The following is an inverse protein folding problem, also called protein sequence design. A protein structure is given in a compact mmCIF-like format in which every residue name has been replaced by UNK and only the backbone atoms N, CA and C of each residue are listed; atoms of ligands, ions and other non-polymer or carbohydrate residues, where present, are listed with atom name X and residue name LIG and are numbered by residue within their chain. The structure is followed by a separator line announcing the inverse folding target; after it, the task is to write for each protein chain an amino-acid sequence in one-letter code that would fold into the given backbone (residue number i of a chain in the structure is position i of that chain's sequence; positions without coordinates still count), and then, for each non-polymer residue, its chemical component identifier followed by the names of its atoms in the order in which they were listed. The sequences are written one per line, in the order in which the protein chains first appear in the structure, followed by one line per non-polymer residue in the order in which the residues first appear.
data_IF_991204115606
#
_entry.id   IF_991204115606
#
_cell.length_a   1.000
_cell.length_b   1.000
_cell.length_c   1.000
_cell.angle_alpha   90.00
_cell.angle_beta   90.00
_cell.angle_gamma   90.00
#
_symmetry.space_group_name_H-M   'P 1'
#
loop_
_entity.id
_entity.type
_entity.pdbx_description
1 polymer ?
#
# COMPACT_ATOMS: atom_id res chain seq x y z
N UNK A 1 7.00 12.70 -2.62
CA UNK A 1 5.34 12.68 -1.96
C UNK A 1 5.37 11.50 -1.52
N UNK A 2 4.37 10.98 -0.27
CA UNK A 2 4.32 9.86 0.02
C UNK A 2 3.50 8.51 -1.03
N UNK A 3 3.30 9.11 -1.79
CA UNK A 3 2.73 8.38 -3.17
C UNK A 3 3.87 7.55 -3.94
N UNK A 4 5.25 7.81 -3.62
CA UNK A 4 6.60 6.92 -4.31
C UNK A 4 7.10 6.31 -2.93
N UNK A 5 6.65 6.44 -2.04
CA UNK A 5 7.14 5.27 -1.08
C UNK A 5 5.90 4.40 -0.92
N UNK A 6 4.88 4.93 -0.91
CA UNK A 6 3.72 3.90 -1.31
C UNK A 6 3.82 3.12 -2.50
N UNK A 7 3.85 3.02 -3.34
CA UNK A 7 4.23 2.64 -5.25
C UNK A 7 5.29 1.66 -4.74
N UNK A 8 6.40 2.11 -4.15
CA UNK A 8 7.66 1.62 -3.82
C UNK A 8 7.34 0.23 -3.12
N UNK A 9 6.64 0.28 -2.12
CA UNK A 9 6.13 -0.78 -0.74
C UNK A 9 5.36 -2.16 -1.93
N UNK A 10 4.01 -1.43 -2.72
CA UNK A 10 3.83 -2.21 -3.77
C UNK A 10 4.00 -3.00 -4.73
N UNK A 11 5.30 -2.50 -5.26
CA UNK A 11 6.22 -3.08 -6.38
C UNK A 11 7.19 -3.96 -6.16
N UNK A 12 7.31 -4.35 -4.28
CA UNK A 12 7.93 -5.32 -3.77
C UNK A 12 7.64 -6.63 -3.88
N UNK A 13 6.00 -6.71 -3.81
CA UNK A 13 4.98 -7.34 -4.09
C UNK A 13 4.46 -8.07 -5.12
N UNK A 14 4.57 -7.02 -6.08
CA UNK A 14 3.85 -7.31 -7.43
C UNK A 14 4.19 -8.23 -8.20
N UNK A 15 5.57 -9.23 -8.08
CA UNK A 15 6.07 -9.87 -8.82
C UNK A 15 5.09 -11.65 -8.00
N UNK A 16 4.33 -11.23 -7.45
CA UNK A 16 3.16 -12.26 -6.33
C UNK A 16 1.79 -12.08 -7.06
N UNK A 17 1.78 -11.19 -7.93
CA UNK A 17 0.16 -10.71 -8.72
C UNK A 17 0.43 -11.68 -10.24
N UNK A 18 -0.22 -12.66 -10.13
CA UNK A 18 -0.78 -13.43 -11.51
C UNK A 18 -2.24 -13.50 -11.64
N UNK A 19 -2.88 -13.51 -13.02
CA UNK A 19 -3.83 -13.16 -13.39
C UNK A 19 -3.95 -12.85 -14.61
N UNK A 20 -5.31 -12.87 -15.77
CA UNK A 20 -5.25 -12.36 -16.67
C UNK A 20 -4.87 -11.43 -17.29
N UNK A 21 -4.63 -10.91 -18.62
CA UNK A 21 -3.55 -10.10 -19.23
C UNK A 21 -4.02 -8.53 -19.37
N UNK A 22 -5.49 -8.68 -18.85
CA UNK A 22 -6.32 -7.30 -19.03
C UNK A 22 -6.00 -6.90 -17.44
N UNK A 23 -5.96 -7.86 -16.20
CA UNK A 23 -5.57 -7.55 -15.06
C UNK A 23 -4.75 -7.25 -14.58
N UNK A 24 -3.47 -7.87 -14.93
CA UNK A 24 -2.49 -7.53 -15.26
C UNK A 24 -1.47 -5.93 -15.69
N UNK A 25 -2.38 -5.76 -17.23
CA UNK A 25 -2.23 -4.44 -17.76
C UNK A 25 -2.65 -3.28 -17.28
N UNK A 26 -4.30 -3.68 -16.05
CA UNK A 26 -4.56 -2.52 -15.12
C UNK A 26 -3.82 -2.62 -13.38
N UNK A 27 -3.41 -3.46 -13.38
CA UNK A 27 -2.22 -3.09 -12.56
C UNK A 27 -1.18 -2.22 -12.88
N UNK A 28 -0.17 -2.91 -13.59
CA UNK A 28 0.98 -2.27 -14.29
C UNK A 28 0.60 -0.81 -14.50
N UNK A 29 -0.47 -0.51 -15.29
CA UNK A 29 -1.06 0.86 -15.26
C UNK A 29 -1.73 1.45 -14.19
N UNK A 30 -1.82 1.02 -12.97
CA UNK A 30 -2.23 1.85 -11.80
C UNK A 30 -0.98 1.90 -11.05
N UNK A 31 0.13 0.98 -10.91
CA UNK A 31 1.83 1.41 -10.87
C UNK A 31 2.64 2.69 -11.46
N UNK A 32 2.29 2.83 -12.78
CA UNK A 32 2.42 3.68 -13.75
C UNK A 32 2.28 5.32 -13.57
N UNK A 33 0.76 5.17 -13.44
CA UNK A 33 0.12 6.37 -12.42
C UNK A 33 0.38 6.80 -11.60
N UNK A 34 0.80 6.16 -9.98
CA UNK A 34 0.90 6.15 -8.86
C UNK A 34 2.46 6.89 -9.08
N UNK A 35 3.75 6.48 -10.05
CA UNK A 35 4.75 7.17 -9.85
C UNK A 35 4.70 8.46 -10.46
N UNK A 36 3.61 8.48 -11.98
CA UNK A 36 3.37 10.05 -12.07
C UNK A 36 3.30 10.98 -11.43
N UNK A 37 2.24 10.68 -10.59
CA UNK A 37 1.64 11.31 -9.55
C UNK A 37 2.44 11.70 -8.27
N UNK A 38 3.47 10.91 -8.35
CA UNK A 38 4.52 11.00 -7.03
C UNK A 38 5.62 12.00 -7.63
N UNK A 39 5.54 12.32 -8.73
CA UNK A 39 6.80 13.44 -9.28
C UNK A 39 5.80 14.61 -9.96
N UNK A 40 4.26 14.53 -9.67
CA UNK A 40 3.80 16.05 -9.96
C UNK A 40 3.75 16.02 -11.42
N UNK A 41 3.56 14.56 -11.96
CA UNK A 41 3.31 14.89 -13.30
C UNK A 41 1.75 14.26 -14.34
N UNK A 42 0.63 14.35 -13.20
CA UNK A 42 -0.62 13.81 -12.96
C UNK A 42 -1.14 14.92 -11.84
N UNK A 43 -2.80 14.94 -11.97
CA UNK A 43 -3.38 15.38 -10.84
C UNK A 43 -4.23 14.74 -9.84
N UNK A 44 -4.46 15.38 -8.69
CA UNK A 44 -5.23 14.30 -7.69
C UNK A 44 -6.64 14.01 -8.48
N UNK A 45 -7.21 14.96 -9.29
CA UNK A 45 -8.55 14.92 -10.03
C UNK A 45 -8.49 13.73 -11.38
N UNK A 46 -7.60 13.17 -11.27
CA UNK A 46 -7.45 12.36 -12.77
C UNK A 46 -6.85 10.87 -12.06
N UNK A 47 -6.58 11.08 -11.09
CA UNK A 47 -6.00 9.94 -10.39
C UNK A 47 -7.30 8.88 -9.81
N UNK A 48 -7.53 9.90 -8.82
CA UNK A 48 -9.02 9.26 -8.29
C UNK A 48 -10.51 9.14 -9.07
N UNK A 49 -10.08 9.70 -10.64
CA UNK A 49 -11.46 8.64 -11.41
C UNK A 49 -10.96 7.63 -11.72
N UNK A 50 -9.39 7.16 -11.77
CA UNK A 50 -8.81 6.01 -11.86
C UNK A 50 -8.67 4.52 -10.70
N UNK A 51 -8.76 5.58 -9.70
CA UNK A 51 -8.47 4.72 -8.26
C UNK A 51 -9.02 3.37 -8.24
N UNK A 52 -10.31 2.96 -8.77
CA UNK A 52 -11.42 1.89 -8.31
C UNK A 52 -10.91 0.45 -10.06
N UNK A 53 -9.74 1.04 -10.26
CA UNK A 53 -9.68 0.14 -11.66
C UNK A 53 -8.30 -0.68 -10.99
N UNK A 54 -7.50 -0.96 -10.12
CA UNK A 54 -6.22 -1.45 -9.64
C UNK A 54 -7.12 -2.48 -8.78
N UNK A 55 -8.67 -1.52 -7.62
CA UNK A 55 -9.28 -2.60 -7.14
C UNK A 55 -10.27 -3.63 -7.41
N UNK A 56 -10.41 -3.66 -8.38
CA UNK A 56 -11.54 -4.86 -9.48
C UNK A 56 -10.49 -5.61 -9.74
N UNK A 57 -9.46 -5.41 -10.38
CA UNK A 57 -8.33 -6.00 -10.83
C UNK A 57 -7.74 -7.11 -9.87
N UNK A 58 -7.48 -6.72 -8.66
CA UNK A 58 -7.19 -7.71 -7.55
C UNK A 58 -8.11 -8.55 -7.41
N UNK A 59 -9.30 -8.86 -7.88
CA UNK A 59 -10.12 -9.85 -8.15
C UNK A 59 -10.04 -10.97 -8.86
N UNK A 60 -9.11 -10.85 -9.83
CA UNK A 60 -8.79 -11.33 -10.89
C UNK A 60 -7.09 -12.20 -10.89
N UNK A 61 -7.26 -12.48 -8.77
CA UNK A 61 -6.16 -12.66 -8.80
C UNK A 61 -6.14 -14.63 -8.57
N UNK A 62 -4.95 -15.11 -8.97
CA UNK A 62 -5.19 -16.55 -8.95
C UNK A 62 -4.49 -16.99 -7.55
N UNK A 63 -3.83 -16.09 -6.77
CA UNK A 63 -3.62 -16.70 -5.37
C UNK A 63 -3.91 -15.73 -4.20
N UNK A 64 -4.06 -15.61 -3.09
CA UNK A 64 -4.17 -14.88 -1.95
C UNK A 64 -2.90 -14.01 -1.94
N UNK A 65 -2.49 -14.30 -2.04
CA UNK A 65 -1.18 -13.46 -1.95
C UNK A 65 -0.62 -12.45 -3.17
N UNK A 66 -1.17 -12.99 -4.30
CA UNK A 66 -1.47 -12.35 -5.49
C UNK A 66 -2.50 -10.90 -5.37
N UNK A 67 -3.59 -11.61 -5.18
CA UNK A 67 -4.80 -10.44 -4.54
C UNK A 67 -4.14 -9.09 -3.04
N UNK A 68 -3.15 -10.27 -2.32
CA UNK A 68 -3.20 -8.95 -1.48
C UNK A 68 -2.06 -7.91 -2.15
N UNK A 69 -0.62 -8.27 -2.58
CA UNK A 69 -0.41 -7.46 -3.73
C UNK A 69 -0.51 -6.51 -4.61
N UNK A 70 -1.99 -7.23 -5.36
CA UNK A 70 -2.47 -6.50 -6.51
C UNK A 70 -3.48 -4.80 -5.31
N UNK A 71 -3.86 -5.46 -4.36
CA UNK A 71 -4.41 -4.46 -3.24
C UNK A 71 -3.57 -3.48 -2.74
N UNK A 72 -2.21 -4.61 -2.62
CA UNK A 72 -1.32 -3.07 -2.05
C UNK A 72 -1.08 -2.06 -3.40
N UNK A 73 -1.16 -2.08 -4.67
CA UNK A 73 -1.21 -1.35 -5.72
C UNK A 73 -2.50 -0.55 -5.49
N UNK A 74 -3.35 -1.06 -5.14
CA UNK A 74 -4.63 -0.24 -5.28
C UNK A 74 -4.71 0.84 -4.24
N UNK A 75 -3.97 0.39 -3.11
CA UNK A 75 -4.10 1.46 -2.27
C UNK A 75 -2.97 2.64 -2.46
N UNK A 76 -1.76 2.02 -2.74
CA UNK A 76 -0.80 3.44 -3.56
C UNK A 76 -1.38 4.00 -4.45
N UNK A 77 -1.96 3.68 -5.55
CA UNK A 77 -3.38 4.59 -6.53
C UNK A 77 -4.22 5.73 -5.71
N UNK A 78 -4.23 4.71 -4.63
CA UNK A 78 -5.26 6.05 -3.93
C UNK A 78 -4.81 6.67 -3.13
N UNK A 79 -3.83 7.32 -2.74
CA UNK A 79 -3.11 8.13 -2.03
C UNK A 79 -3.08 9.43 -2.63
N UNK A 80 -3.57 9.62 -4.09
CA UNK A 80 -4.25 10.42 -5.04
C UNK A 80 -4.95 11.09 -4.36
N UNK A 81 -5.96 10.15 -3.71
CA UNK A 81 -7.40 11.22 -2.45
C UNK A 81 -7.15 11.18 -1.32
N UNK A 82 -6.07 10.70 -0.88
CA UNK A 82 -5.89 10.93 0.95
C UNK A 82 -4.47 9.55 1.19
N UNK A 83 -3.74 10.68 1.51
CA UNK A 83 -2.22 10.74 2.09
C UNK A 83 -2.48 8.82 2.74
N UNK A 84 -3.32 9.03 3.93
CA UNK A 84 -3.53 8.21 4.52
C UNK A 84 -3.53 6.66 3.51
N UNK A 85 -3.79 6.46 2.59
CA UNK A 85 -3.61 5.51 2.04
C UNK A 85 -2.40 4.84 1.82
N UNK A 86 -1.30 5.20 1.91
CA UNK A 86 0.37 4.97 1.86
C UNK A 86 0.63 3.83 3.09
N UNK A 87 -0.03 3.93 4.10
CA UNK A 87 0.13 2.82 4.99
C UNK A 87 -0.62 1.65 4.84
N UNK A 88 -2.21 1.82 3.99
CA UNK A 88 -3.26 0.67 3.54
C UNK A 88 -1.93 0.00 2.58
N UNK A 89 -1.03 0.34 1.75
CA UNK A 89 -0.65 -0.02 0.56
C UNK A 89 0.88 -0.42 1.49
N UNK A 90 1.35 -0.15 1.99
CA UNK A 90 2.60 -0.86 2.56
C UNK A 90 2.25 -2.29 3.55
N UNK A 91 0.94 -1.81 4.58
CA UNK A 91 -0.06 -3.12 4.99
C UNK A 91 -0.08 -3.95 4.15
N UNK A 92 -0.74 -3.77 2.74
CA UNK A 92 -1.24 -4.88 2.16
C UNK A 92 0.32 -5.70 1.49
N UNK A 93 1.41 -5.16 1.22
CA UNK A 93 2.74 -5.81 0.62
C UNK A 93 3.24 -6.35 1.93
N UNK A 94 3.16 -6.32 3.16
CA UNK A 94 3.36 -7.16 3.87
C UNK A 94 2.81 -8.17 4.21
N UNK A 95 1.11 -8.21 3.89
CA UNK A 95 -0.13 -8.90 4.05
C UNK A 95 0.16 -9.97 2.70
N UNK A 96 0.85 -9.62 1.78
CA UNK A 96 1.31 -10.30 0.49
C UNK A 96 2.34 -11.75 0.63
N UNK A 97 3.64 -10.53 1.34
CA UNK A 97 4.54 -11.65 1.96
C UNK A 97 4.53 -12.70 2.80
N UNK A 98 3.25 -12.16 3.47
CA UNK A 98 2.62 -13.06 4.77
C UNK A 98 2.28 -14.34 4.24
N UNK A 99 1.37 -14.06 3.12
CA UNK A 99 0.69 -15.07 2.38
C UNK A 99 1.59 -16.21 1.49
N UNK A 100 2.73 -15.64 1.19
CA UNK A 100 3.53 -16.09 0.33
C UNK A 100 4.59 -17.05 0.93
N UNK A 101 4.73 -16.83 2.49
CA UNK A 101 5.74 -17.01 3.09
C UNK A 101 5.25 -17.59 5.17
N UNK A 102 4.04 -18.40 4.98
CA UNK A 102 3.28 -18.81 5.85
C UNK A 102 4.37 -19.08 7.26
N UNK A 103 5.48 -19.58 6.91
CA UNK A 103 6.15 -20.11 8.10
C UNK A 103 7.29 -19.40 8.62
N UNK A 104 7.17 -18.41 8.28
CA UNK A 104 8.74 -17.41 7.74
C UNK A 104 8.55 -16.42 8.37
N UNK A 105 8.27 -15.83 9.49
CA UNK A 105 8.17 -14.22 10.35
C UNK A 105 8.97 -13.81 10.08
N UNK A 106 10.38 -14.32 9.78
CA UNK A 106 11.85 -13.14 9.75
C UNK A 106 11.56 -12.39 8.45
N UNK A 107 10.69 -12.63 7.30
CA UNK A 107 10.70 -12.42 5.70
C UNK A 107 9.74 -11.04 6.39
N UNK A 108 8.41 -11.21 7.30
CA UNK A 108 7.84 -10.57 7.26
C UNK A 108 7.89 -9.12 7.98
N UNK A 109 9.13 -9.72 8.88
CA UNK A 109 9.85 -8.25 9.78
C UNK A 109 11.05 -7.78 9.15
N UNK A 110 11.58 -8.20 8.17
CA UNK A 110 12.18 -7.90 7.36
C UNK A 110 11.96 -6.95 5.88
N UNK A 111 10.59 -7.11 5.57
CA UNK A 111 9.70 -6.33 4.67
C UNK A 111 9.28 -5.34 5.58
N UNK A 112 8.59 -5.04 6.73
CA UNK A 112 8.23 -3.88 7.97
C UNK A 112 10.03 -3.14 7.61
N UNK A 113 11.21 -3.76 8.38
CA UNK A 113 11.97 -3.30 8.27
C UNK A 113 12.49 -2.39 6.87
N UNK A 114 12.90 -2.77 5.48
CA UNK A 114 12.38 -2.61 4.26
C UNK A 114 12.44 -0.78 4.17
N UNK A 115 10.61 -1.29 4.61
CA UNK A 115 9.73 -0.23 4.19
C UNK A 115 10.19 1.01 5.13
N UNK A 116 10.39 0.97 6.47
CA UNK A 116 11.25 1.52 7.30
C UNK A 116 12.36 2.56 6.66
N UNK A 117 13.10 1.74 6.56
CA UNK A 117 14.78 2.46 5.88
C UNK A 117 14.57 2.92 4.42
N UNK A 118 13.34 2.59 3.37
CA UNK A 118 12.93 3.31 2.22
C UNK A 118 11.96 4.72 2.99
N UNK A 119 11.83 5.06 4.12
CA UNK A 119 10.86 6.70 4.08
C UNK A 119 12.10 7.82 4.16
N UNK A 120 11.71 8.69 3.06
CA UNK A 120 12.85 9.53 3.21
C UNK A 120 12.50 10.61 4.62
N UNK A 121 13.17 11.47 4.66
CA UNK A 121 12.80 11.66 5.89
C UNK A 121 11.29 12.82 6.04
N UNK A 122 11.47 13.71 4.65
CA UNK A 122 10.10 14.61 4.37
C UNK A 122 8.60 13.24 3.86
N UNK A 123 9.07 12.40 3.97
CA UNK A 123 7.77 11.03 3.51
C UNK A 123 7.24 10.98 5.05
N UNK A 124 8.56 10.57 6.11
CA UNK A 124 8.17 10.21 7.46
C UNK A 124 7.38 11.40 7.91
N UNK A 125 7.81 12.66 8.31
CA UNK A 125 7.04 13.49 8.74
C UNK A 125 5.74 14.06 8.16
N UNK A 126 5.12 13.66 7.07
CA UNK A 126 4.11 13.59 6.36
C UNK A 126 3.34 12.48 7.28
N UNK A 127 3.78 11.02 6.57
CA UNK A 127 3.27 10.12 7.76
C UNK A 127 2.92 10.36 8.94
N UNK A 128 4.09 11.00 9.70
CA UNK A 128 3.37 11.12 11.11
C UNK A 128 2.07 12.72 11.45
N UNK A 129 1.73 13.32 10.57
CA UNK A 129 0.55 13.96 10.82
C UNK A 129 -0.78 13.16 10.53
N UNK A 130 -0.44 11.77 10.04
CA UNK A 130 -1.70 11.24 9.81
C UNK A 130 -2.40 10.56 11.36
N UNK A 131 -3.58 10.33 11.84
CA UNK A 131 -3.94 9.86 12.66
C UNK A 131 -3.58 8.82 12.82
N UNK A 132 -3.87 8.43 14.31
CA UNK A 132 -3.55 7.08 15.00
C UNK A 132 -4.68 5.97 13.84
N UNK A 133 -4.06 4.53 13.94
CA UNK A 133 -4.90 3.33 13.72
C UNK A 133 -6.00 3.11 14.51
N UNK A 134 -7.51 3.52 13.88
CA UNK A 134 -9.01 3.35 14.40
C UNK A 134 -9.38 4.92 15.21
N UNK A 135 -8.71 5.63 15.21
CA UNK A 135 -9.04 6.80 15.84
C UNK A 135 -9.74 7.96 15.46
N UNK A 136 -9.90 8.13 13.81
CA UNK A 136 -10.53 9.03 12.97
C UNK A 136 -11.20 8.18 11.84
N UNK A 137 -12.44 8.28 11.82
CA UNK A 137 -13.48 7.36 10.69
C UNK A 137 -13.58 7.99 9.47
N UNK A 138 -13.46 8.98 9.62
CA UNK A 138 -13.27 9.91 7.98
C UNK A 138 -12.55 9.87 6.87
N UNK A 139 -11.21 8.69 7.57
CA UNK A 139 -10.28 8.55 6.21
C UNK A 139 -10.18 6.42 6.10
N UNK A 140 -9.47 6.20 6.05
CA UNK A 140 -8.94 4.45 5.45
C UNK A 140 -8.35 4.03 6.55
N UNK A 141 -7.62 4.44 7.81
CA UNK A 141 -7.25 4.52 9.37
C UNK A 141 -8.07 4.69 9.95
N UNK A 142 -9.64 4.97 9.88
CA UNK A 142 -10.63 4.54 10.41
C UNK A 142 -11.32 3.07 11.47
N UNK A 143 -11.97 2.66 12.48
CA UNK A 143 -12.51 1.30 12.52
C UNK A 143 -12.85 0.67 11.33
N UNK A 144 -12.45 -0.40 11.09
CA UNK A 144 -13.02 -1.01 9.76
C UNK A 144 -11.99 -2.24 9.21
N UNK A 145 -11.70 -2.34 8.10
CA UNK A 145 -10.74 -3.26 7.02
C UNK A 145 -9.19 -3.25 7.57
N UNK A 146 -8.59 -2.13 7.19
CA UNK A 146 -7.12 -1.66 7.59
C UNK A 146 -7.01 -1.80 9.16
N UNK A 147 -7.64 -1.84 10.05
CA UNK A 147 -7.79 -1.68 11.47
C UNK A 147 -8.02 -3.55 12.35
N UNK A 148 -7.91 -4.02 11.20
CA UNK A 148 -7.80 -6.02 11.91
C UNK A 148 -7.00 -6.54 11.35
N UNK A 149 -6.70 -7.74 11.93
CA UNK A 149 -5.74 -8.75 11.47
C UNK A 149 -3.97 -8.17 11.21
N UNK A 150 -3.59 -8.77 10.37
CA UNK A 150 -2.17 -8.74 10.02
C UNK A 150 -2.26 -6.88 9.48
N UNK A 151 -3.66 -6.66 8.77
CA UNK A 151 -3.31 -5.14 8.20
C UNK A 151 -2.99 -4.07 9.26
N UNK A 152 -4.26 -4.57 10.16
CA UNK A 152 -3.96 -3.96 11.64
C UNK A 152 -2.53 -3.32 12.21
N UNK A 153 -2.32 -4.81 12.61
CA UNK A 153 -1.07 -4.98 13.23
C UNK A 153 0.34 -4.34 12.62
N UNK A 154 0.27 -4.72 11.47
CA UNK A 154 1.50 -3.56 10.55
C UNK A 154 1.52 -2.30 10.48
N UNK A 155 0.38 -1.64 9.97
CA UNK A 155 0.23 -0.44 10.27
C UNK A 155 0.39 0.37 11.94
N UNK A 156 -0.10 -0.50 12.90
CA UNK A 156 0.09 0.42 14.27
C UNK A 156 1.67 -0.12 14.42
N UNK A 157 2.44 -0.74 14.04
CA UNK A 157 4.25 -1.34 14.03
C UNK A 157 4.54 -0.05 13.08
N UNK A 158 4.02 0.22 11.95
CA UNK A 158 4.60 1.07 11.19
C UNK A 158 4.83 2.50 11.70
N UNK A 159 3.48 2.79 11.90
CA UNK A 159 3.08 3.76 13.12
C UNK A 159 4.09 3.96 14.36
N UNK A 160 4.45 3.37 14.87
CA UNK A 160 5.21 3.40 15.88
C UNK A 160 6.82 3.34 15.71
N UNK A 161 7.05 2.86 15.01
CA UNK A 161 8.57 3.14 13.90
C UNK A 161 8.74 4.23 13.69
N UNK A 162 8.00 5.01 12.96
CA UNK A 162 8.02 6.34 12.20
C UNK A 162 7.91 7.00 13.09
N UNK A 163 7.26 7.05 14.62
CA UNK A 163 7.81 7.89 15.66
C UNK A 163 8.76 7.99 16.46
N UNK A 164 9.27 6.86 16.08
CA UNK A 164 10.71 6.82 17.20
C UNK A 164 12.24 7.33 16.43
N UNK A 165 12.26 7.36 15.10
CA UNK A 165 13.53 7.70 14.73
C UNK A 165 12.80 9.05 13.61
#
# INVERSE_FOLDING_TARGET
MVAQWAVACAERVLPLFDADATAEAQVRDAVARTHAYGRGESTAAEEIRQRLVPVKAANAATTPAGAAAARAVAQAAAVAHMGAHALGAAAYAVKAVSLAHPKQHEIVAAEISWQIDHLTEQQRLILRQLPALGTDSSGPLGPGLLSKGILGSTISELQAQIMRE
#
